data_IF_984777017689
#
_entry.id   IF_984777017689
#
_cell.length_a   1.000
_cell.length_b   1.000
_cell.length_c   1.000
_cell.angle_alpha   90.00
_cell.angle_beta   90.00
_cell.angle_gamma   90.00
#
_symmetry.space_group_name_H-M   'P 1'
#
loop_
_entity.id
_entity.type
_entity.pdbx_description
1 polymer ?
#
# COMPACT_ATOMS: atom_id res chain seq x y z
N UNK A 1 -19.96 8.80 -15.20
CA UNK A 1 -19.73 10.16 -14.58
C UNK A 1 -20.61 10.77 -14.97
N UNK A 2 -21.77 10.92 -15.42
CA UNK A 2 -22.32 11.98 -15.63
C UNK A 2 -22.97 12.17 -14.41
N UNK A 3 -23.41 11.12 -13.50
CA UNK A 3 -24.23 11.93 -12.10
C UNK A 3 -23.83 12.79 -11.37
N UNK A 4 -22.61 13.48 -11.87
CA UNK A 4 -21.61 14.13 -10.50
C UNK A 4 -20.92 15.61 -11.49
N UNK A 5 -21.78 15.78 -12.76
CA UNK A 5 -21.83 17.21 -13.03
C UNK A 5 -21.56 18.45 -12.63
N UNK A 6 -20.63 18.78 -12.32
CA UNK A 6 -20.32 20.17 -11.24
C UNK A 6 -20.55 20.34 -9.96
N UNK A 7 -20.15 18.96 -9.39
CA UNK A 7 -20.41 18.82 -7.85
C UNK A 7 -18.49 18.34 -7.87
N UNK A 8 -18.37 18.37 -6.56
CA UNK A 8 -16.71 18.20 -6.38
C UNK A 8 -17.07 16.62 -6.14
N UNK A 9 -15.97 15.99 -6.05
CA UNK A 9 -16.20 14.61 -6.15
C UNK A 9 -14.40 14.04 -5.71
N UNK A 10 -14.38 12.93 -4.91
CA UNK A 10 -13.07 12.34 -4.14
C UNK A 10 -13.25 11.29 -4.31
N UNK A 11 -11.96 10.93 -5.38
CA UNK A 11 -12.03 9.29 -5.85
C UNK A 11 -10.56 9.03 -5.01
N UNK A 12 -10.91 7.56 -4.08
CA UNK A 12 -9.83 7.33 -3.46
C UNK A 12 -9.71 5.90 -4.07
N UNK A 13 -8.27 5.44 -4.24
CA UNK A 13 -7.56 4.36 -4.54
C UNK A 13 -6.91 3.69 -3.64
N UNK A 14 -7.47 2.63 -2.65
CA UNK A 14 -6.44 1.99 -1.71
C UNK A 14 -5.41 1.04 -2.33
N UNK A 15 -4.07 1.44 -2.60
CA UNK A 15 -3.08 0.90 -3.38
C UNK A 15 -2.36 0.64 -2.09
N UNK A 16 -0.90 0.11 -1.71
CA UNK A 16 -0.52 -0.25 -0.68
C UNK A 16 0.71 -0.33 -0.44
N UNK A 17 1.65 -0.19 0.60
CA UNK A 17 3.41 -0.08 0.52
C UNK A 17 3.58 -0.92 0.19
N UNK A 18 3.22 -2.15 -0.51
CA UNK A 18 4.13 -2.72 -1.43
C UNK A 18 3.62 -2.15 -2.71
N UNK A 19 3.14 -1.24 -3.57
CA UNK A 19 3.22 -0.16 -4.54
C UNK A 19 4.34 0.29 -4.71
N UNK A 20 5.07 0.33 -3.67
CA UNK A 20 6.36 1.57 -3.46
C UNK A 20 7.66 0.30 -3.07
N UNK A 21 6.95 -0.11 -1.97
CA UNK A 21 8.37 -1.32 -1.82
C UNK A 21 7.94 -3.18 -2.04
N UNK A 22 8.00 -3.71 -2.91
CA UNK A 22 7.54 -4.73 -3.13
C UNK A 22 8.57 -6.07 -2.64
N UNK A 23 7.71 -6.63 -2.11
CA UNK A 23 8.10 -7.85 -0.87
C UNK A 23 8.05 -9.34 -1.40
N UNK A 24 9.44 -10.08 -1.45
CA UNK A 24 9.48 -11.58 -1.47
C UNK A 24 8.06 -11.88 -1.22
N UNK A 25 7.72 -13.03 -1.89
CA UNK A 25 6.71 -13.73 -1.91
C UNK A 25 4.96 -13.04 -2.68
N UNK A 26 5.15 -11.77 -1.99
CA UNK A 26 4.28 -10.71 -2.72
C UNK A 26 4.26 -9.94 -4.12
N UNK A 27 5.02 -10.76 -5.22
CA UNK A 27 5.22 -10.19 -6.60
C UNK A 27 4.12 -9.86 -7.12
N UNK A 28 3.30 -10.93 -7.61
CA UNK A 28 1.74 -10.50 -8.35
C UNK A 28 0.85 -9.49 -7.83
N UNK A 29 0.95 -9.47 -6.41
CA UNK A 29 -0.07 -8.57 -5.09
C UNK A 29 0.75 -7.47 -5.77
N UNK A 30 2.42 -7.16 -5.22
CA UNK A 30 2.60 -5.90 -5.17
C UNK A 30 2.73 -5.14 -6.80
N UNK A 31 2.35 -5.74 -7.92
CA UNK A 31 2.45 -5.79 -9.29
C UNK A 31 1.42 -5.20 -9.42
N UNK A 32 -0.35 -5.82 -8.62
CA UNK A 32 -1.09 -5.29 -8.69
C UNK A 32 -1.40 -3.97 -8.69
N UNK A 33 -0.42 -3.39 -7.10
CA UNK A 33 -0.77 -2.49 -6.35
C UNK A 33 -0.06 -0.82 -7.19
N UNK A 34 1.05 -1.68 -7.88
CA UNK A 34 2.12 -0.78 -8.27
C UNK A 34 1.28 0.25 -9.65
N UNK A 35 0.56 -0.79 -10.33
CA UNK A 35 -0.39 -0.91 -11.35
C UNK A 35 -1.12 0.45 -11.21
N UNK A 36 -2.17 0.08 -9.77
CA UNK A 36 -3.28 0.76 -9.32
C UNK A 36 -2.46 2.52 -9.04
N UNK A 37 -1.32 2.31 -8.93
CA UNK A 37 -0.21 3.69 -8.66
C UNK A 37 -0.15 4.41 -9.62
N UNK A 38 0.42 3.77 -10.83
CA UNK A 38 0.94 4.34 -12.27
C UNK A 38 -0.36 5.06 -12.64
N UNK A 39 -1.64 3.85 -12.95
CA UNK A 39 -3.07 4.46 -13.34
C UNK A 39 -3.21 5.95 -12.52
N UNK A 40 -2.95 6.11 -11.10
CA UNK A 40 -3.65 7.45 -10.45
C UNK A 40 -2.57 8.50 -10.94
N UNK A 41 -1.27 7.98 -10.78
CA UNK A 41 -0.54 9.11 -11.55
C UNK A 41 -1.15 9.85 -12.72
N UNK A 42 -1.34 9.14 -14.05
CA UNK A 42 -1.41 9.17 -15.30
C UNK A 42 -2.97 9.60 -14.89
N UNK A 43 -3.98 9.10 -14.90
CA UNK A 43 -5.39 9.93 -14.60
C UNK A 43 -5.08 11.01 -13.71
N UNK A 44 -4.53 11.63 -13.17
CA UNK A 44 -4.45 12.66 -12.17
C UNK A 44 -4.55 13.74 -13.55
N UNK A 45 -4.06 14.08 -14.50
CA UNK A 45 -3.64 14.46 -15.59
C UNK A 45 -4.35 14.81 -16.56
N UNK A 46 -5.59 13.50 -16.63
CA UNK A 46 -7.00 13.20 -17.56
C UNK A 46 -8.44 13.66 -16.68
N UNK A 47 -8.43 13.60 -15.67
CA UNK A 47 -9.54 13.84 -15.02
C UNK A 47 -9.84 15.36 -14.81
N UNK A 48 -11.48 15.69 -15.24
CA UNK A 48 -12.03 16.63 -14.74
C UNK A 48 -11.52 17.44 -13.27
N UNK A 49 -11.77 18.84 -13.29
CA UNK A 49 -10.59 19.47 -12.07
C UNK A 49 -11.92 19.65 -10.86
N UNK A 50 -13.25 19.26 -11.74
CA UNK A 50 -14.12 18.65 -9.65
C UNK A 50 -13.60 17.40 -9.27
N UNK A 51 -13.06 16.62 -9.42
CA UNK A 51 -12.06 15.07 -9.12
C UNK A 51 -11.23 15.34 -8.46
N UNK A 52 -11.01 15.34 -7.10
CA UNK A 52 -9.89 14.88 -6.24
C UNK A 52 -9.93 13.59 -6.39
N UNK A 53 -8.60 13.16 -6.69
CA UNK A 53 -7.64 12.13 -6.64
C UNK A 53 -6.75 11.86 -5.18
N UNK A 54 -7.15 10.75 -4.58
CA UNK A 54 -6.46 10.49 -3.34
C UNK A 54 -6.15 9.10 -3.77
N UNK A 55 -4.95 9.18 -3.37
CA UNK A 55 -3.61 7.50 -3.23
C UNK A 55 -3.88 6.86 -1.80
N UNK A 56 -3.65 5.82 -1.25
CA UNK A 56 -3.62 5.91 -0.01
C UNK A 56 -2.77 4.41 -0.19
N UNK A 57 -1.67 4.15 1.03
CA UNK A 57 -0.89 3.10 0.87
C UNK A 57 -0.63 2.26 2.38
N UNK A 58 -1.45 1.80 2.95
CA UNK A 58 -1.26 1.22 3.90
C UNK A 58 -0.57 0.27 4.10
N UNK A 59 0.49 -0.30 4.96
CA UNK A 59 0.88 -1.69 5.68
C UNK A 59 0.33 -2.71 5.51
N UNK A 60 0.55 -3.71 6.49
CA UNK A 60 0.09 -4.60 6.76
C UNK A 60 -0.82 -4.24 7.91
N UNK A 61 -2.03 -4.80 7.46
CA UNK A 61 -3.13 -4.38 8.21
C UNK A 61 -3.71 -5.59 9.01
N UNK A 62 -4.03 -5.83 9.98
CA UNK A 62 -4.21 -6.71 10.83
C UNK A 62 -6.19 -7.22 10.02
N UNK A 63 -6.33 -7.56 9.26
CA UNK A 63 -7.64 -8.49 8.53
C UNK A 63 -7.67 -10.17 8.13
N UNK A 64 -8.85 -9.92 7.28
CA UNK A 64 -8.47 -11.45 7.27
C UNK A 64 -7.59 -11.95 5.79
N UNK A 65 -7.07 -11.03 5.02
CA UNK A 65 -6.30 -11.15 3.88
C UNK A 65 -5.14 -12.28 4.20
N UNK A 66 -4.76 -11.93 5.21
CA UNK A 66 -3.13 -13.13 5.59
C UNK A 66 -3.92 -14.64 5.88
N UNK A 67 -4.94 -14.56 6.20
CA UNK A 67 -5.44 -15.65 6.61
C UNK A 67 -6.14 -15.97 4.70
N UNK A 68 -6.55 -15.34 3.88
CA UNK A 68 -6.78 -16.04 2.91
C UNK A 68 -5.75 -16.44 1.91
N UNK A 69 -4.78 -15.57 1.92
CA UNK A 69 -3.12 -15.54 1.20
C UNK A 69 -2.98 -17.03 1.19
N UNK A 70 -3.06 -18.15 2.62
CA UNK A 70 -2.26 -19.16 3.08
C UNK A 70 -2.44 -19.46 4.48
N UNK A 71 -2.61 -20.58 4.96
CA UNK A 71 -2.09 -20.88 6.12
C UNK A 71 -0.57 -20.58 6.77
N UNK A 72 0.06 -20.20 7.70
CA UNK A 72 1.20 -19.28 7.93
C UNK A 72 1.89 -18.34 7.02
N UNK A 73 1.14 -17.81 6.42
CA UNK A 73 1.73 -17.05 5.34
C UNK A 73 2.34 -15.59 6.25
N UNK A 74 4.10 -15.59 6.04
CA UNK A 74 4.51 -14.56 7.25
C UNK A 74 4.01 -13.14 6.43
N UNK A 75 3.50 -12.91 7.98
CA UNK A 75 2.65 -10.60 7.54
C UNK A 75 4.23 -9.85 8.06
N UNK A 76 4.38 -9.14 6.73
CA UNK A 76 5.32 -8.23 7.18
C UNK A 76 5.41 -7.64 8.29
N UNK A 77 6.25 -7.12 8.73
CA UNK A 77 6.12 -6.06 10.56
C UNK A 77 6.78 -4.88 9.68
N UNK A 78 6.10 -3.37 10.08
CA UNK A 78 4.85 -3.42 11.09
C UNK A 78 3.75 -3.48 10.60
N UNK A 79 2.73 -3.89 11.81
CA UNK A 79 1.35 -4.29 11.39
C UNK A 79 0.81 -2.83 11.90
N UNK A 80 -0.30 -2.51 11.19
CA UNK A 80 -1.85 -1.83 11.76
C UNK A 80 -3.07 -2.18 11.74
N UNK A 81 -3.57 -1.35 12.52
CA UNK A 81 -5.51 -1.65 12.88
C UNK A 81 -6.20 -0.94 11.17
N UNK A 82 -7.19 -1.80 11.23
CA UNK A 82 -8.44 -1.57 10.03
C UNK A 82 -8.46 0.44 10.76
N UNK A 83 -9.13 0.28 11.42
CA UNK A 83 -9.63 1.72 12.14
C UNK A 83 -9.01 3.31 12.08
N UNK A 84 -7.25 2.31 12.10
CA UNK A 84 -6.11 3.30 12.02
C UNK A 84 -6.28 3.59 10.58
N UNK A 85 -6.25 2.84 10.01
CA UNK A 85 -6.66 3.06 8.18
C UNK A 85 -7.49 4.06 7.82
N UNK A 86 -9.36 3.36 8.44
CA UNK A 86 -10.22 4.15 8.27
C UNK A 86 -10.01 5.56 8.39
N UNK A 87 -9.38 5.95 9.88
CA UNK A 87 -9.33 7.26 10.38
C UNK A 87 -8.26 8.57 9.51
N UNK A 88 -7.61 7.53 9.31
CA UNK A 88 -6.22 8.75 8.29
C UNK A 88 -6.96 8.73 6.82
N UNK A 89 -7.92 8.23 6.23
CA UNK A 89 -8.66 8.06 5.11
C UNK A 89 -9.31 8.91 4.97
N UNK A 90 -10.56 9.38 6.20
CA UNK A 90 -11.12 10.40 6.65
C UNK A 90 -10.69 11.03 6.36
N UNK A 91 -9.61 11.47 7.33
CA UNK A 91 -8.67 12.60 7.58
C UNK A 91 -7.74 12.95 6.31
N UNK A 92 -7.70 12.40 5.15
CA UNK A 92 -7.49 12.62 3.91
C UNK A 92 -8.39 13.47 3.13
N UNK A 93 -9.38 12.49 3.10
CA UNK A 93 -10.76 13.40 2.42
C UNK A 93 -10.49 14.27 2.99
N UNK A 94 -10.95 14.44 4.09
CA UNK A 94 -11.43 16.26 4.61
C UNK A 94 -9.85 17.48 4.47
N UNK A 95 -8.87 16.87 4.29
CA UNK A 95 -7.95 17.79 3.98
C UNK A 95 -7.39 17.80 2.74
N UNK A 96 -7.79 17.37 1.61
CA UNK A 96 -7.86 17.40 0.37
C UNK A 96 -6.55 16.50 -0.22
N UNK A 97 -5.99 15.27 0.57
CA UNK A 97 -4.54 15.09 0.04
C UNK A 97 -4.75 14.14 -0.67
N UNK A 98 -3.63 14.33 -1.63
CA UNK A 98 -3.34 13.77 -3.03
C UNK A 98 -2.90 11.98 -2.47
N UNK A 99 -1.70 12.00 -1.34
CA UNK A 99 -1.15 10.90 -0.82
C UNK A 99 -1.36 10.46 0.76
N UNK A 100 -1.75 9.83 0.94
CA UNK A 100 -2.04 9.18 2.57
C UNK A 100 -1.28 8.12 2.55
N UNK A 101 -0.21 7.78 3.66
CA UNK A 101 0.35 6.83 4.52
C UNK A 101 0.03 6.85 5.85
N UNK A 102 -0.87 5.81 6.00
CA UNK A 102 -1.24 5.51 7.50
C UNK A 102 -0.44 5.30 8.48
N UNK A 103 0.98 4.73 8.03
CA UNK A 103 1.73 4.51 8.91
C UNK A 103 3.28 5.67 8.81
N UNK A 104 3.13 6.77 10.01
CA UNK A 104 4.04 7.50 10.10
C UNK A 104 5.37 7.18 9.65
N UNK A 105 6.06 5.54 10.30
CA UNK A 105 7.05 4.61 10.31
C UNK A 105 6.99 4.93 9.01
N UNK A 106 6.40 3.98 8.42
CA UNK A 106 6.52 3.67 6.76
C UNK A 106 7.03 4.97 5.65
N UNK A 107 6.02 6.25 6.00
CA UNK A 107 6.09 7.46 5.21
C UNK A 107 7.69 8.11 5.85
N UNK A 108 8.14 7.92 6.94
CA UNK A 108 9.51 8.10 6.88
C UNK A 108 10.49 7.13 6.44
N UNK A 109 10.42 5.99 6.51
CA UNK A 109 11.17 5.39 5.76
C UNK A 109 11.24 5.28 4.54
N UNK A 110 10.02 5.67 3.76
CA UNK A 110 10.05 6.26 2.23
C UNK A 110 10.91 7.17 1.41
N UNK A 111 10.96 8.68 2.84
CA UNK A 111 11.52 9.95 3.24
C UNK A 111 13.08 9.15 3.01
N UNK A 112 13.64 8.68 4.19
CA UNK A 112 15.20 7.91 4.23
C UNK A 112 15.50 7.32 3.01
N UNK A 113 14.27 6.50 2.59
CA UNK A 113 15.12 5.22 1.40
C UNK A 113 15.18 6.55 0.13
N UNK A 114 14.76 7.23 -0.19
CA UNK A 114 14.93 8.64 -1.46
C UNK A 114 16.14 9.21 -1.66
N UNK A 115 16.87 8.97 -0.09
CA UNK A 115 18.54 9.27 0.20
C UNK A 115 19.55 8.31 -0.01
N UNK A 116 18.90 7.06 0.62
CA UNK A 116 19.72 6.09 1.10
C UNK A 116 18.86 4.52 0.69
N UNK A 117 19.24 4.72 -0.29
CA UNK A 117 18.16 3.45 -1.18
C UNK A 117 18.28 2.14 -0.39
N UNK A 118 19.60 1.61 0.22
CA UNK A 118 20.19 0.78 0.84
C UNK A 118 19.27 -0.20 1.84
N UNK A 119 18.39 0.90 3.18
CA UNK A 119 17.87 0.41 3.56
C UNK A 119 16.49 -0.19 3.78
N UNK A 120 15.61 -0.22 2.50
CA UNK A 120 15.05 -1.10 1.92
C UNK A 120 15.12 -1.98 1.43
N UNK A 121 16.77 -2.33 0.95
CA UNK A 121 17.19 -3.44 0.21
C UNK A 121 17.20 -4.29 1.22
N UNK A 122 18.02 -3.99 2.85
CA UNK A 122 18.08 -4.93 4.19
C UNK A 122 17.10 -5.26 4.54
N UNK A 123 15.81 -4.51 4.12
CA UNK A 123 14.32 -4.98 4.87
C UNK A 123 13.63 -5.74 4.03
N UNK A 124 14.24 -5.98 3.07
CA UNK A 124 13.49 -6.90 1.64
C UNK A 124 14.61 -7.85 1.30
N UNK A 125 15.98 -8.38 2.21
CA UNK A 125 16.44 -9.63 2.32
C UNK A 125 16.41 -10.46 3.61
N UNK A 126 15.80 -9.46 4.98
CA UNK A 126 15.10 -9.96 5.78
C UNK A 126 13.78 -10.74 5.80
N UNK A 127 13.01 -10.47 4.77
CA UNK A 127 11.72 -10.34 4.31
C UNK A 127 11.76 -11.78 3.51
N UNK A 128 12.85 -11.81 2.53
CA UNK A 128 13.16 -13.31 2.01
C UNK A 128 13.67 -14.10 2.57
N UNK A 129 14.21 -14.07 3.43
CA UNK A 129 14.70 -14.97 4.78
C UNK A 129 13.67 -15.60 4.91
N UNK A 130 12.31 -15.09 6.16
CA UNK A 130 11.31 -15.38 6.12
C UNK A 130 10.42 -16.47 5.54
N UNK A 131 10.06 -15.66 4.21
CA UNK A 131 9.48 -16.70 2.99
C UNK A 131 10.39 -17.56 2.46
N UNK A 132 11.70 -17.99 2.58
CA UNK A 132 12.35 -19.04 2.54
C UNK A 132 11.88 -20.07 3.72
N UNK A 133 12.43 -19.75 4.23
CA UNK A 133 11.64 -20.41 6.01
C UNK A 133 10.36 -21.30 6.06
N UNK A 134 9.58 -20.15 5.41
CA UNK A 134 8.49 -20.96 4.98
C UNK A 134 7.85 -21.57 4.37
N UNK A 135 8.31 -21.34 3.11
CA UNK A 135 8.21 -22.50 2.01
C UNK A 135 9.10 -23.93 2.12
N UNK A 136 9.96 -23.81 2.93
CA UNK A 136 10.76 -24.53 3.16
C UNK A 136 10.06 -25.71 4.37
N UNK A 137 9.50 -24.79 5.23
CA UNK A 137 8.23 -25.59 6.15
C UNK A 137 6.71 -26.53 5.23
N UNK A 138 6.38 -25.12 4.74
CA UNK A 138 4.98 -25.28 3.78
C UNK A 138 5.59 -26.63 3.03
N UNK A 139 6.74 -27.01 2.24
CA UNK A 139 6.82 -28.15 1.12
C UNK A 139 7.02 -30.19 1.68
N UNK A 140 7.07 -29.54 3.34
CA UNK A 140 7.22 -30.81 3.54
C UNK A 140 5.62 -31.57 4.58
N UNK A 141 4.60 -31.21 3.65
CA UNK A 141 3.29 -31.76 4.21
C UNK A 141 2.95 -31.75 2.70
#
# INVERSE_FOLDING_TARGET
MELNKGKQACMVFTASAMAKLPLPGYALYSATKAALDGFAYSFNFEKDANIHLMVVYPIATKTEFFKTAGDGTPVPFPTQTPEKVAQEIVKGILKNKRYVFPSKLFRAIMMVNRIIPFALWCYAKVEQYKFKKWLATSRRI
#
